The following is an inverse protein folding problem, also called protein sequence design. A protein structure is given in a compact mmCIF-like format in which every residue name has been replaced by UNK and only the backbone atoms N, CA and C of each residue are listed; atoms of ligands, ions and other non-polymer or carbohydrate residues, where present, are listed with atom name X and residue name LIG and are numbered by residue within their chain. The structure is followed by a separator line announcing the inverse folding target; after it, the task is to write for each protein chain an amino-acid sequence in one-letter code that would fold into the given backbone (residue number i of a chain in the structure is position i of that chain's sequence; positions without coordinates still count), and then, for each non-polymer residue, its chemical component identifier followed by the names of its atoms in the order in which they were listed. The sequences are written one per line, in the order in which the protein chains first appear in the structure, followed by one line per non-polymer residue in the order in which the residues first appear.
data_IF_905792578564
#
_entry.id   IF_905792578564
#
_cell.length_a   1.000
_cell.length_b   1.000
_cell.length_c   1.000
_cell.angle_alpha   90.00
_cell.angle_beta   90.00
_cell.angle_gamma   90.00
#
_symmetry.space_group_name_H-M   'P 1'
#
loop_
_entity.id
_entity.type
_entity.pdbx_description
1 polymer ?
#
# COMPACT_ATOMS: atom_id res chain seq x y z
N UNK A 1 -31.18 -19.03 -2.85
CA UNK A 1 -30.81 -17.44 -1.88
C UNK A 1 -30.17 -16.96 -1.46
N UNK A 2 -28.98 -16.46 -0.50
CA UNK A 2 -28.92 -16.02 0.42
C UNK A 2 -29.56 -14.96 0.62
N UNK A 3 -29.40 -14.65 1.87
CA UNK A 3 -30.72 -13.43 2.48
C UNK A 3 -29.89 -12.27 1.79
N UNK A 4 -30.48 -11.16 0.90
CA UNK A 4 -29.66 -10.07 1.28
C UNK A 4 -29.39 -8.85 2.71
N UNK A 5 -29.61 -9.62 3.78
CA UNK A 5 -29.54 -9.28 5.04
C UNK A 5 -28.18 -9.26 5.19
N UNK A 6 -27.51 -8.13 5.80
CA UNK A 6 -25.70 -8.22 6.29
C UNK A 6 -25.26 -9.38 7.30
N UNK A 7 -24.57 -9.94 7.28
CA UNK A 7 -24.26 -11.11 8.17
C UNK A 7 -23.87 -10.47 9.26
N UNK A 8 -24.29 -10.89 10.97
CA UNK A 8 -23.99 -10.11 11.60
C UNK A 8 -22.73 -10.83 12.49
N UNK A 9 -21.70 -10.17 13.02
CA UNK A 9 -20.31 -10.75 13.44
C UNK A 9 -20.15 -10.00 14.57
N UNK A 10 -19.38 -10.61 16.06
CA UNK A 10 -18.97 -10.25 16.78
C UNK A 10 -17.78 -10.38 17.22
N UNK A 11 -16.97 -9.47 17.10
CA UNK A 11 -15.74 -9.45 17.61
C UNK A 11 -14.93 -8.76 19.16
N UNK A 12 -15.21 -9.51 19.77
CA UNK A 12 -15.07 -9.45 21.47
C UNK A 12 -13.29 -8.77 21.78
N UNK A 13 -13.13 -7.97 22.31
CA UNK A 13 -11.77 -7.45 22.92
C UNK A 13 -11.94 -6.90 24.11
N UNK A 14 -10.41 -7.42 24.70
CA UNK A 14 -9.97 -7.30 26.21
C UNK A 14 -8.92 -6.58 25.86
N UNK A 15 -8.68 -5.96 27.61
CA UNK A 15 -7.57 -5.14 27.79
C UNK A 15 -6.17 -6.76 27.45
N UNK A 16 -5.08 -6.01 26.82
CA UNK A 16 -3.87 -7.05 26.45
C UNK A 16 -4.50 -7.90 25.14
N UNK A 17 -5.75 -7.06 24.62
CA UNK A 17 -6.07 -7.93 23.24
C UNK A 17 -4.69 -7.56 22.09
N UNK A 18 -4.33 -9.00 20.78
CA UNK A 18 -3.47 -8.52 20.19
C UNK A 18 -4.39 -7.14 19.03
N UNK A 19 -3.60 -6.37 19.02
CA UNK A 19 -4.42 -5.16 17.68
C UNK A 19 -4.21 -5.58 16.63
N UNK A 20 -3.15 -6.07 15.79
CA UNK A 20 -3.47 -6.46 14.47
C UNK A 20 -4.28 -7.62 14.26
N UNK A 21 -4.24 -8.22 15.16
CA UNK A 21 -5.16 -9.61 14.68
C UNK A 21 -7.10 -9.14 15.09
N UNK A 22 -6.71 -8.10 15.95
CA UNK A 22 -8.35 -7.39 16.07
C UNK A 22 -8.99 -6.67 15.09
N UNK A 23 -7.66 -5.75 14.98
CA UNK A 23 -8.22 -4.63 13.71
C UNK A 23 -8.35 -5.30 11.93
N UNK A 24 -7.55 -6.18 11.77
CA UNK A 24 -7.60 -6.53 10.59
C UNK A 24 -8.97 -7.75 10.31
N UNK A 25 -9.11 -8.31 11.62
CA UNK A 25 -10.33 -9.17 11.50
C UNK A 25 -11.73 -8.14 11.24
N UNK A 26 -11.55 -7.24 12.06
CA UNK A 26 -13.05 -6.62 11.99
C UNK A 26 -12.92 -5.50 10.45
N UNK A 27 -11.64 -5.31 9.75
CA UNK A 27 -12.17 -4.76 8.97
C UNK A 27 -12.44 -5.28 7.62
N UNK A 28 -11.42 -6.50 7.49
CA UNK A 28 -11.49 -7.20 6.58
C UNK A 28 -13.41 -7.78 6.65
N UNK A 29 -13.81 -7.92 7.54
CA UNK A 29 -15.28 -8.51 8.08
C UNK A 29 -15.98 -7.54 7.44
N UNK A 30 -15.65 -5.85 7.87
CA UNK A 30 -16.60 -5.41 7.28
C UNK A 30 -16.27 -4.68 6.16
N UNK A 31 -15.20 -5.22 4.93
CA UNK A 31 -15.26 -5.07 3.55
C UNK A 31 -15.72 -5.98 3.29
N UNK A 32 -16.45 -6.87 3.61
CA UNK A 32 -16.94 -8.23 2.76
C UNK A 32 -19.22 -7.74 3.30
N UNK A 33 -19.11 -6.43 3.92
CA UNK A 33 -20.24 -5.87 4.18
C UNK A 33 -20.93 -6.53 5.42
N UNK A 34 -20.11 -7.67 5.83
CA UNK A 34 -20.22 -7.78 7.15
C UNK A 34 -20.87 -6.82 8.47
N UNK A 35 -22.17 -6.94 9.10
CA UNK A 35 -22.58 -5.69 10.48
C UNK A 35 -21.89 -6.13 11.85
N UNK A 36 -20.54 -5.80 11.66
CA UNK A 36 -19.39 -6.04 13.12
C UNK A 36 -19.50 -5.31 13.73
N UNK A 37 -19.68 -5.65 14.91
CA UNK A 37 -20.27 -5.64 15.80
C UNK A 37 -18.97 -5.96 17.25
N UNK A 38 -18.24 -4.52 17.76
CA UNK A 38 -17.13 -4.84 18.45
C UNK A 38 -17.73 -5.02 19.93
N UNK A 39 -17.59 -5.76 20.71
CA UNK A 39 -17.59 -5.82 21.82
C UNK A 39 -16.41 -5.94 22.92
N UNK A 40 -16.46 -4.76 23.88
CA UNK A 40 -15.36 -5.00 25.21
C UNK A 40 -15.74 -6.29 26.15
N UNK A 41 -15.07 -7.04 26.91
CA UNK A 41 -15.41 -7.96 27.64
C UNK A 41 -14.38 -7.29 28.69
N UNK A 42 -14.10 -5.95 28.59
CA UNK A 42 -13.33 -4.83 29.99
C UNK A 42 -14.59 -4.44 30.83
N UNK A 43 -14.16 -3.56 31.54
CA UNK A 43 -15.50 -2.58 32.31
C UNK A 43 -15.68 -1.85 31.61
N UNK A 44 -15.07 -1.01 30.66
CA UNK A 44 -15.38 -0.09 29.20
C UNK A 44 -14.96 -0.14 28.28
N UNK A 45 -15.74 0.50 27.17
CA UNK A 45 -15.68 0.19 26.10
C UNK A 45 -14.05 0.66 25.37
N UNK A 46 -13.39 1.64 25.73
CA UNK A 46 -11.91 1.31 25.72
C UNK A 46 -11.42 0.35 26.37
N UNK A 47 -10.23 -0.22 25.49
CA UNK A 47 -9.33 -1.28 25.93
C UNK A 47 -8.06 -1.05 25.39
N UNK A 48 -6.87 -1.31 26.55
CA UNK A 48 -5.66 -1.03 26.85
C UNK A 48 -5.21 -1.98 25.63
N UNK A 49 -5.17 -2.17 24.22
CA UNK A 49 -4.79 -3.68 23.45
C UNK A 49 -3.00 -3.46 23.84
N UNK A 50 -2.61 -4.55 24.12
CA UNK A 50 -0.55 -5.06 23.54
C UNK A 50 -0.40 -4.26 22.94
N UNK A 51 0.90 -4.31 22.64
CA UNK A 51 1.80 -2.61 22.15
C UNK A 51 1.06 -1.48 21.97
N UNK A 52 0.74 -1.10 23.15
CA UNK A 52 0.62 0.42 23.10
C UNK A 52 -0.37 0.54 22.94
N UNK A 53 -1.56 0.03 21.90
CA UNK A 53 -2.42 0.72 20.94
C UNK A 53 -3.96 0.77 21.69
N UNK A 54 -4.47 1.64 22.10
CA UNK A 54 -5.79 1.65 22.13
C UNK A 54 -7.10 1.54 21.67
N UNK A 55 -8.10 0.45 21.35
CA UNK A 55 -9.40 0.17 20.89
C UNK A 55 -10.49 0.91 21.42
N UNK A 56 -11.06 1.13 20.86
CA UNK A 56 -12.86 0.98 21.66
C UNK A 56 -13.42 0.79 20.86
N UNK A 57 -14.22 0.11 22.12
CA UNK A 57 -15.78 -1.40 21.21
C UNK A 57 -17.00 -0.12 20.98
N UNK A 58 -17.66 -0.77 20.32
CA UNK A 58 -19.04 -0.75 20.04
C UNK A 58 -20.23 -0.64 21.50
N UNK A 59 -20.00 -1.53 21.99
CA UNK A 59 -20.73 -1.89 23.15
C UNK A 59 -20.01 -2.76 24.07
N UNK A 60 -20.07 -3.17 25.43
CA UNK A 60 -20.11 -4.25 26.14
C UNK A 60 -20.79 -5.53 25.87
N UNK A 61 -19.75 -6.52 26.34
CA UNK A 61 -20.56 -7.84 26.08
C UNK A 61 -21.83 -7.92 27.04
N UNK A 62 -21.96 -7.72 27.96
CA UNK A 62 -22.78 -7.76 28.61
C UNK A 62 -24.03 -7.30 27.91
N UNK A 63 -24.16 -6.24 27.35
CA UNK A 63 -25.06 -5.55 26.61
C UNK A 63 -25.71 -6.11 25.29
N UNK A 64 -24.34 -7.44 24.88
CA UNK A 64 -24.61 -8.50 23.68
C UNK A 64 -25.77 -9.23 24.33
N UNK A 65 -26.25 -9.57 25.35
CA UNK A 65 -27.52 -10.41 26.13
C UNK A 65 -28.55 -10.58 25.00
N UNK A 66 -29.00 -11.71 24.27
CA UNK A 66 -29.78 -11.87 23.40
C UNK A 66 -29.34 -11.52 22.17
N UNK A 67 -28.40 -11.10 21.30
CA UNK A 67 -27.98 -10.96 20.28
C UNK A 67 -28.02 -12.23 19.53
N UNK A 68 -28.25 -12.26 18.19
CA UNK A 68 -27.51 -13.34 17.22
C UNK A 68 -26.77 -13.00 16.35
N UNK A 69 -25.41 -13.52 16.36
CA UNK A 69 -24.09 -13.48 15.82
C UNK A 69 -24.24 -14.57 14.80
N UNK A 70 -23.45 -14.14 13.29
CA UNK A 70 -23.08 -15.39 12.58
C UNK A 70 -21.61 -15.88 12.64
N UNK A 71 -20.86 -14.98 13.21
CA UNK A 71 -19.53 -15.39 14.00
C UNK A 71 -19.33 -14.82 15.01
N UNK A 72 -18.03 -15.14 16.00
CA UNK A 72 -17.48 -15.34 17.29
C UNK A 72 -16.25 -15.27 17.06
N UNK A 73 -15.31 -13.65 17.50
CA UNK A 73 -13.60 -14.56 17.20
C UNK A 73 -13.15 -13.99 18.53
N UNK A 74 -11.98 -13.90 18.58
CA UNK A 74 -11.01 -14.15 19.69
C UNK A 74 -9.52 -13.53 19.74
N UNK A 75 -8.84 -12.49 20.68
CA UNK A 75 -7.61 -11.71 20.32
C UNK A 75 -7.46 -11.60 21.69
N UNK A 76 -6.68 -12.00 22.99
CA UNK A 76 -6.63 -11.36 24.29
C UNK A 76 -7.36 -12.64 25.27
N UNK A 77 -6.07 -13.64 25.29
CA UNK A 77 -7.04 -14.70 25.23
C UNK A 77 -7.61 -15.36 26.92
N UNK A 78 -6.52 -14.48 27.91
CA UNK A 78 -7.07 -15.25 29.15
C UNK A 78 -8.22 -14.35 29.46
N UNK A 79 -8.22 -12.81 29.17
CA UNK A 79 -9.37 -12.12 30.29
C UNK A 79 -10.73 -12.63 28.95
N UNK A 80 -10.30 -12.78 28.00
CA UNK A 80 -11.58 -13.93 27.55
C UNK A 80 -12.24 -14.73 27.76
N UNK A 81 -11.18 -15.80 28.23
CA UNK A 81 -11.41 -16.87 28.92
C UNK A 81 -12.48 -16.78 29.96
N UNK A 82 -11.71 -15.54 30.90
CA UNK A 82 -12.22 -15.65 32.48
C UNK A 82 -13.83 -14.78 32.16
N UNK A 83 -14.06 -14.55 30.89
CA UNK A 83 -15.63 -13.86 30.65
C UNK A 83 -16.64 -14.66 30.56
N UNK A 84 -17.26 -15.06 31.53
CA UNK A 84 -18.45 -15.59 32.12
C UNK A 84 -19.88 -15.60 30.67
N UNK A 85 -20.07 -14.45 30.36
CA UNK A 85 -20.70 -13.61 29.72
C UNK A 85 -20.27 -13.96 28.23
N UNK A 86 -18.91 -13.73 27.88
CA UNK A 86 -18.59 -14.09 26.75
C UNK A 86 -18.74 -15.79 26.23
N UNK A 87 -18.34 -16.14 27.63
CA UNK A 87 -18.57 -18.25 27.55
C UNK A 87 -19.85 -18.61 27.14
N UNK A 88 -20.48 -18.04 27.80
CA UNK A 88 -22.15 -18.75 27.65
C UNK A 88 -22.73 -17.96 26.32
N UNK A 89 -22.58 -16.71 25.92
CA UNK A 89 -22.48 -16.22 24.38
C UNK A 89 -22.03 -16.88 23.00
N UNK A 90 -20.84 -17.70 22.98
CA UNK A 90 -20.13 -18.66 22.08
C UNK A 90 -20.58 -20.08 22.50
N UNK A 91 -21.08 -20.47 23.42
CA UNK A 91 -21.69 -22.12 23.72
C UNK A 91 -22.78 -21.92 23.08
N UNK A 92 -23.84 -20.60 23.64
CA UNK A 92 -25.01 -21.06 22.79
C UNK A 92 -24.60 -20.89 21.12
N UNK A 93 -24.28 -19.70 20.63
CA UNK A 93 -23.86 -19.35 19.02
C UNK A 93 -23.19 -21.22 18.23
N UNK A 94 -22.15 -22.01 19.15
CA UNK A 94 -22.00 -22.83 19.03
C UNK A 94 -22.96 -24.03 18.89
N UNK A 95 -23.54 -24.22 19.57
CA UNK A 95 -24.97 -24.74 19.77
C UNK A 95 -26.02 -25.02 18.70
N UNK A 96 -26.13 -23.84 18.08
CA UNK A 96 -26.89 -23.23 17.31
C UNK A 96 -26.27 -23.68 15.71
N UNK A 97 -25.10 -24.23 16.01
CA UNK A 97 -24.40 -24.81 14.45
C UNK A 97 -23.85 -23.71 13.85
N UNK A 98 -23.66 -22.31 14.31
CA UNK A 98 -22.79 -21.03 13.54
C UNK A 98 -21.13 -21.19 13.45
N UNK A 99 -20.75 -20.66 13.00
CA UNK A 99 -19.30 -20.41 12.46
C UNK A 99 -18.73 -19.80 13.62
N UNK A 100 -17.60 -20.08 14.23
CA UNK A 100 -16.79 -19.77 15.43
C UNK A 100 -15.10 -20.15 15.37
N UNK A 101 -14.72 -18.80 15.71
CA UNK A 101 -13.48 -18.59 15.07
C UNK A 101 -12.37 -18.25 16.27
N UNK A 102 -11.09 -18.87 16.27
CA UNK A 102 -9.89 -18.52 17.31
C UNK A 102 -8.66 -18.32 16.76
N UNK A 103 -8.03 -17.41 17.08
CA UNK A 103 -6.90 -17.15 16.81
C UNK A 103 -5.32 -16.59 17.94
N UNK A 104 -3.87 -17.20 17.48
CA UNK A 104 -2.91 -16.98 18.70
C UNK A 104 -3.60 -17.77 20.00
N UNK A 105 -3.05 -17.24 20.91
CA UNK A 105 -3.33 -18.55 21.60
C UNK A 105 -4.81 -18.48 22.47
N UNK A 106 -5.68 -17.71 21.79
CA UNK A 106 -7.31 -18.09 22.08
C UNK A 106 -7.71 -19.25 21.70
N UNK A 107 -7.14 -20.33 20.43
CA UNK A 107 -7.90 -21.61 20.38
C UNK A 107 -7.20 -22.54 21.69
N UNK A 108 -6.08 -22.29 21.95
CA UNK A 108 -5.62 -23.48 23.07
C UNK A 108 -6.25 -22.78 24.63
N UNK A 109 -6.04 -21.36 25.04
CA UNK A 109 -6.46 -20.61 26.56
C UNK A 109 -8.26 -20.56 26.64
N UNK A 110 -8.78 -20.79 25.49
CA UNK A 110 -10.20 -20.27 25.64
C UNK A 110 -11.02 -21.67 24.62
N UNK A 111 -10.89 -21.44 23.63
CA UNK A 111 -12.09 -22.62 23.27
C UNK A 111 -11.75 -23.88 23.84
N UNK A 112 -10.16 -24.16 23.89
CA UNK A 112 -9.77 -25.35 24.84
C UNK A 112 -10.34 -25.93 26.26
N UNK A 113 -9.88 -24.51 26.92
CA UNK A 113 -11.00 -24.78 28.43
C UNK A 113 -12.20 -24.63 28.21
N UNK A 114 -13.35 -24.07 27.28
CA UNK A 114 -14.57 -24.36 27.32
C UNK A 114 -14.97 -25.41 26.55
N UNK A 115 -13.98 -26.46 26.02
CA UNK A 115 -14.44 -27.96 25.16
C UNK A 115 -14.70 -27.68 23.98
N UNK A 116 -14.59 -26.35 23.24
CA UNK A 116 -15.22 -26.49 21.79
C UNK A 116 -14.73 -26.86 20.88
N UNK A 117 -13.52 -28.05 21.10
CA UNK A 117 -11.94 -27.93 20.21
C UNK A 117 -12.56 -29.83 20.25
N UNK A 118 -13.17 -30.37 21.01
CA UNK A 118 -13.49 -31.80 21.19
C UNK A 118 -13.50 -32.79 19.58
N UNK A 119 -12.31 -33.29 19.17
CA UNK A 119 -12.93 -34.11 17.94
C UNK A 119 -12.24 -33.33 17.14
N UNK A 120 -12.15 -31.91 17.28
CA UNK A 120 -11.55 -31.06 15.62
C UNK A 120 -10.38 -31.27 15.79
N UNK A 121 -9.81 -30.90 14.34
CA UNK A 121 -8.15 -30.42 13.86
C UNK A 121 -8.25 -28.86 13.92
N UNK A 122 -6.80 -28.61 14.81
CA UNK A 122 -7.10 -27.10 15.33
C UNK A 122 -5.39 -26.69 15.13
N UNK A 123 -5.25 -24.79 14.74
CA UNK A 123 -4.10 -24.52 15.07
C UNK A 123 -4.15 -23.58 15.92
N UNK A 124 -3.05 -22.87 16.46
CA UNK A 124 -2.63 -21.80 17.39
C UNK A 124 -1.58 -21.28 16.96
N UNK A 125 -0.69 -20.30 18.01
CA UNK A 125 -0.08 -19.69 18.13
C UNK A 125 1.36 -20.82 18.48
N UNK A 126 2.57 -20.73 17.95
CA UNK A 126 3.60 -21.79 18.17
C UNK A 126 3.96 -22.08 19.57
N UNK A 127 3.71 -21.26 20.47
CA UNK A 127 4.17 -21.55 22.07
C UNK A 127 3.11 -22.08 22.62
N UNK A 128 1.82 -22.47 22.26
CA UNK A 128 0.41 -22.65 22.50
C UNK A 128 0.07 -23.69 22.17
N UNK A 129 0.92 -24.58 21.37
CA UNK A 129 0.69 -25.66 20.82
C UNK A 129 0.41 -26.65 21.87
N UNK A 130 1.39 -26.82 22.84
CA UNK A 130 1.36 -27.91 23.84
C UNK A 130 0.55 -27.94 25.12
N UNK A 131 -0.17 -26.83 24.28
CA UNK A 131 -1.41 -26.25 25.59
C UNK A 131 -2.96 -26.66 25.05
N UNK A 132 -2.56 -27.13 23.54
CA UNK A 132 -3.93 -27.72 23.39
C UNK A 132 -4.35 -29.16 23.76
N UNK A 133 -6.18 -28.93 23.91
CA UNK A 133 -6.88 -30.01 25.00
C UNK A 133 -6.23 -31.43 24.34
N UNK A 134 -6.64 -32.87 24.84
CA UNK A 134 -5.85 -33.83 24.63
C UNK A 134 -6.52 -33.96 23.84
N UNK A 135 -8.01 -33.82 23.63
CA UNK A 135 -9.29 -34.70 22.81
C UNK A 135 -9.23 -34.06 21.62
N UNK A 136 -7.99 -32.85 20.92
CA UNK A 136 -8.30 -31.69 20.17
C UNK A 136 -7.16 -32.19 18.91
N UNK A 137 -6.99 -32.12 17.36
CA UNK A 137 -5.82 -33.06 16.76
C UNK A 137 -4.96 -31.53 16.85
N UNK A 138 -4.08 -31.09 17.11
CA UNK A 138 -3.15 -29.77 17.29
C UNK A 138 -2.33 -29.86 15.27
N UNK A 139 -2.50 -29.45 14.75
CA UNK A 139 -2.14 -29.31 13.55
C UNK A 139 -1.51 -27.74 13.13
N UNK A 140 -0.30 -27.94 12.24
CA UNK A 140 0.93 -26.72 12.24
C UNK A 140 0.48 -25.98 10.95
N UNK A 141 -1.00 -25.60 10.66
CA UNK A 141 -1.37 -25.16 9.37
C UNK A 141 -1.53 -23.58 9.61
N UNK A 142 -1.29 -22.47 8.48
CA UNK A 142 -1.68 -21.29 8.87
C UNK A 142 -2.97 -20.68 9.37
N UNK A 143 -3.72 -21.56 8.84
CA UNK A 143 -5.26 -21.55 9.28
C UNK A 143 -5.91 -22.51 9.14
N UNK A 144 -7.14 -23.02 9.66
CA UNK A 144 -7.01 -24.72 10.25
C UNK A 144 -9.33 -24.48 9.91
N UNK A 145 -9.53 -24.68 8.97
CA UNK A 145 -10.99 -24.86 9.18
C UNK A 145 -11.61 -26.35 9.60
N UNK A 146 -12.18 -26.29 10.83
CA UNK A 146 -12.37 -28.06 10.95
C UNK A 146 -14.04 -27.92 10.87
N UNK A 147 -15.21 -28.16 9.76
CA UNK A 147 -16.36 -27.92 10.24
C UNK A 147 -17.14 -26.46 10.64
N UNK A 148 -17.35 -25.94 11.61
CA UNK A 148 -17.55 -24.99 11.47
C UNK A 148 -16.67 -24.11 12.31
N UNK A 149 -15.58 -24.40 12.87
CA UNK A 149 -14.62 -23.84 14.11
C UNK A 149 -13.24 -23.86 12.74
N UNK A 150 -12.98 -22.25 12.91
CA UNK A 150 -11.83 -21.84 12.12
C UNK A 150 -10.53 -21.17 13.41
N UNK A 151 -9.37 -22.02 13.51
CA UNK A 151 -8.33 -21.42 13.97
C UNK A 151 -7.10 -20.76 13.31
N UNK A 152 -6.30 -19.91 13.96
CA UNK A 152 -4.97 -19.41 13.22
C UNK A 152 -3.98 -19.45 13.95
N UNK A 153 -2.66 -19.07 13.77
CA UNK A 153 -1.74 -19.15 14.32
C UNK A 153 -1.03 -17.84 15.33
N UNK A 154 -1.43 -16.66 14.15
CA UNK A 154 -0.84 -15.31 15.08
C UNK A 154 -1.31 -13.96 14.29
N UNK A 155 -0.40 -12.78 14.50
CA UNK A 155 -0.56 -11.62 13.45
C UNK A 155 -0.73 -11.73 12.38
N UNK A 156 0.57 -12.35 12.02
CA UNK A 156 1.16 -12.78 10.70
C UNK A 156 0.50 -13.89 9.89
N UNK A 157 -0.61 -14.48 10.33
CA UNK A 157 -1.45 -15.09 9.71
C UNK A 157 -3.58 -14.45 9.79
N UNK A 158 -3.49 -13.38 9.90
CA UNK A 158 -4.84 -12.56 10.25
C UNK A 158 -5.50 -12.94 8.79
N UNK A 159 -4.83 -11.72 8.23
CA UNK A 159 -5.39 -11.61 6.82
C UNK A 159 -5.69 -13.01 6.10
N UNK A 160 -5.46 -14.08 5.83
CA UNK A 160 -5.78 -15.21 5.67
C UNK A 160 -6.78 -15.69 6.02
N UNK A 161 -6.25 -15.51 7.82
CA UNK A 161 -7.51 -16.73 8.53
C UNK A 161 -8.98 -15.48 8.59
N UNK A 162 -9.07 -13.59 8.33
CA UNK A 162 -10.26 -13.21 8.27
C UNK A 162 -10.72 -13.23 7.15
N UNK A 163 -10.34 -13.67 5.88
CA UNK A 163 -10.62 -14.38 4.10
C UNK A 163 -10.66 -15.53 4.13
N UNK A 164 -10.96 -16.23 5.13
CA UNK A 164 -11.15 -17.70 5.55
C UNK A 164 -13.01 -17.45 6.20
N UNK A 165 -12.86 -16.62 7.23
CA UNK A 165 -14.37 -16.23 7.30
C UNK A 165 -14.73 -15.52 6.85
N UNK A 166 -14.56 -14.65 5.73
CA UNK A 166 -15.71 -14.17 4.79
C UNK A 166 -15.86 -15.24 4.04
N UNK A 167 -15.63 -15.76 3.26
CA UNK A 167 -15.42 -17.44 2.58
C UNK A 167 -16.77 -18.05 3.50
N UNK A 168 -16.08 -18.47 4.41
CA UNK A 168 -17.45 -18.98 5.70
C UNK A 168 -18.70 -18.51 5.27
N UNK A 169 -18.97 -16.84 5.54
CA UNK A 169 -19.77 -16.24 6.13
C UNK A 169 -20.82 -16.06 4.63
N UNK A 170 -19.81 -15.82 3.04
CA UNK A 170 -20.39 -15.04 2.10
C UNK A 170 -20.01 -16.26 0.35
N UNK A 171 -19.12 -16.91 0.73
CA UNK A 171 -18.69 -17.56 -0.47
C UNK A 171 -17.40 -17.22 -1.20
N UNK A 172 -16.36 -18.56 -1.42
CA UNK A 172 -15.62 -18.19 -2.28
C UNK A 172 -15.32 -16.51 -2.90
N UNK A 173 -16.41 -16.53 -3.83
CA UNK A 173 -16.25 -15.29 -4.54
C UNK A 173 -16.34 -13.55 -3.93
N UNK A 174 -17.33 -13.51 -3.04
CA UNK A 174 -16.62 -12.91 -2.24
C UNK A 174 -15.59 -12.32 -1.20
N UNK A 175 -15.06 -13.75 -0.70
CA UNK A 175 -13.48 -13.75 -0.53
C UNK A 175 -12.29 -12.88 -1.33
N UNK A 176 -12.44 -13.40 -2.36
CA UNK A 176 -11.69 -13.02 -3.83
C UNK A 176 -12.08 -11.72 -4.22
N UNK A 177 -13.20 -11.10 -4.04
CA UNK A 177 -13.82 -10.07 -3.70
C UNK A 177 -12.97 -8.69 -3.33
N UNK A 178 -12.65 -9.00 -1.64
CA UNK A 178 -12.43 -8.42 -1.00
C UNK A 178 -10.83 -8.35 -1.20
N UNK A 179 -10.79 -9.65 -1.11
CA UNK A 179 -8.83 -9.71 -1.44
C UNK A 179 -8.36 -9.09 -2.30
N UNK A 180 -8.93 -9.20 -3.56
CA UNK A 180 -7.71 -8.24 -4.39
C UNK A 180 -7.81 -6.65 -4.20
N UNK A 181 -8.21 -5.98 -4.12
CA UNK A 181 -8.02 -4.51 -3.46
C UNK A 181 -7.00 -4.50 -2.53
N UNK A 182 -6.49 -5.85 -1.58
CA UNK A 182 -5.83 -5.45 -0.61
C UNK A 182 -4.60 -5.74 -0.99
N UNK A 183 -4.29 -6.31 -2.24
CA UNK A 183 -2.50 -6.29 -2.72
C UNK A 183 -1.96 -7.54 -1.82
N UNK A 184 -3.02 -8.53 -1.58
CA UNK A 184 -2.73 -9.84 -0.66
C UNK A 184 -1.20 -10.84 -1.90
N UNK A 185 -0.27 -11.06 -0.91
CA UNK A 185 0.68 -11.52 -1.25
C UNK A 185 0.40 -13.26 -1.32
N UNK A 186 -0.06 -13.74 -2.99
CA UNK A 186 -0.05 -14.69 -3.40
C UNK A 186 0.97 -15.74 -3.22
N UNK A 187 2.15 -15.08 -2.77
CA UNK A 187 3.69 -16.48 -2.68
C UNK A 187 4.33 -15.92 -1.78
N UNK A 188 4.51 -16.35 -0.39
CA UNK A 188 5.47 -15.31 0.50
C UNK A 188 7.07 -15.78 0.19
N UNK A 189 7.40 -16.65 -1.02
CA UNK A 189 8.77 -16.56 -1.50
C UNK A 189 9.63 -15.32 -2.08
N UNK A 190 8.54 -14.56 -2.24
CA UNK A 190 9.24 -13.65 -3.20
C UNK A 190 9.02 -12.22 -2.62
N UNK A 191 9.38 -11.69 -1.16
CA UNK A 191 9.05 -10.55 -0.98
C UNK A 191 10.85 -10.37 -0.92
N UNK A 192 10.55 -9.46 -2.44
CA UNK A 192 11.73 -8.87 -2.41
C UNK A 192 11.77 -6.85 -2.23
N UNK A 193 12.30 -6.64 -1.39
CA UNK A 193 12.69 -5.65 -0.47
C UNK A 193 13.75 -4.81 -1.77
N UNK A 194 13.12 -3.90 -2.72
CA UNK A 194 14.04 -3.16 -3.30
C UNK A 194 14.34 -2.01 -2.90
N UNK A 195 15.63 -2.06 -2.25
CA UNK A 195 16.04 -0.49 -1.79
C UNK A 195 16.44 0.50 -2.94
N UNK A 196 15.90 1.60 -3.27
CA UNK A 196 16.35 2.33 -3.91
C UNK A 196 16.28 4.07 -3.41
N UNK A 197 17.80 4.21 -4.28
CA UNK A 197 18.73 5.21 -3.69
C UNK A 197 19.00 4.74 -1.73
N UNK A 198 20.19 4.20 -1.67
CA UNK A 198 20.48 3.72 -0.62
C UNK A 198 20.90 4.77 0.37
N UNK A 199 20.49 4.75 1.95
CA UNK A 199 20.54 6.03 3.07
C UNK A 199 21.03 5.49 3.95
N UNK A 200 22.23 5.23 4.41
CA UNK A 200 22.87 5.70 5.72
C UNK A 200 21.99 5.72 6.56
N UNK A 201 21.34 5.08 7.68
CA UNK A 201 20.48 4.87 8.29
C UNK A 201 20.84 4.20 9.66
N UNK A 202 21.95 4.92 10.98
CA UNK A 202 22.13 4.25 11.94
C UNK A 202 21.71 5.03 13.17
N UNK A 203 20.87 4.33 14.24
CA UNK A 203 20.30 4.75 15.50
C UNK A 203 21.32 4.83 16.68
N UNK A 204 21.63 5.50 17.16
CA UNK A 204 23.15 4.89 18.46
C UNK A 204 22.09 5.23 19.63
N UNK A 205 20.77 5.30 19.61
CA UNK A 205 19.51 5.61 20.89
C UNK A 205 18.13 4.70 20.22
N UNK A 206 17.63 4.78 20.99
CA UNK A 206 16.22 4.51 20.59
C UNK A 206 15.47 5.21 20.05
N UNK A 207 15.50 5.22 19.04
CA UNK A 207 13.85 6.25 17.42
C UNK A 207 12.97 6.59 18.22
N UNK A 208 12.46 7.67 18.26
CA UNK A 208 11.59 8.59 18.63
C UNK A 208 10.38 8.49 17.14
N UNK A 209 9.10 7.88 16.94
CA UNK A 209 8.71 8.12 15.66
C UNK A 209 7.42 8.62 15.76
N UNK A 210 6.88 9.17 14.61
CA UNK A 210 5.83 9.88 14.72
C UNK A 210 4.69 9.00 13.77
N UNK A 211 3.82 8.64 14.39
CA UNK A 211 2.67 8.26 13.55
C UNK A 211 1.23 8.71 13.64
N UNK A 212 1.06 9.89 13.12
CA UNK A 212 -0.27 10.24 13.20
C UNK A 212 -1.77 9.70 12.59
N UNK A 213 -2.91 10.04 13.21
CA UNK A 213 -3.79 9.18 12.63
C UNK A 213 -5.20 10.24 12.66
N UNK A 214 -5.91 9.95 12.12
CA UNK A 214 -7.13 11.08 11.58
C UNK A 214 -8.24 9.82 11.41
N UNK A 215 -8.95 10.95 11.44
CA UNK A 215 -10.66 10.46 10.72
C UNK A 215 -10.70 10.02 9.76
N UNK A 216 -10.94 8.56 9.34
CA UNK A 216 -10.97 8.54 7.94
C UNK A 216 -9.39 7.72 7.55
N UNK A 217 -8.61 7.59 8.29
CA UNK A 217 -7.00 6.68 8.31
C UNK A 217 -7.29 5.30 8.14
N UNK A 218 -6.76 4.83 7.74
CA UNK A 218 -6.69 3.14 7.28
C UNK A 218 -6.06 2.37 8.15
N UNK A 219 -6.72 2.02 9.60
CA UNK A 219 -6.68 0.95 10.37
C UNK A 219 -5.66 -0.01 10.32
N UNK A 220 -5.78 -1.13 9.59
CA UNK A 220 -4.46 -1.77 9.35
C UNK A 220 -3.26 -1.09 9.29
N UNK A 221 -2.94 -0.09 8.41
CA UNK A 221 -2.15 0.07 7.78
C UNK A 221 -1.48 1.27 9.40
N UNK A 222 -2.34 1.95 9.89
CA UNK A 222 -1.91 2.71 10.92
C UNK A 222 -1.54 1.55 12.27
N UNK A 223 -1.94 0.30 12.46
CA UNK A 223 -2.14 -0.54 13.61
C UNK A 223 -0.85 -1.19 13.63
N UNK A 224 -0.47 -1.76 11.93
CA UNK A 224 0.62 -2.46 11.38
C UNK A 224 2.03 -1.72 11.86
N UNK A 225 1.71 -0.02 11.29
CA UNK A 225 3.07 0.37 11.28
C UNK A 225 3.12 0.60 13.17
N UNK A 226 2.29 0.88 14.05
CA UNK A 226 2.67 1.24 15.75
C UNK A 226 2.93 -0.27 15.73
N UNK A 227 2.66 -1.14 15.58
CA UNK A 227 2.40 -2.36 16.40
C UNK A 227 3.89 -3.08 16.07
N UNK A 228 4.31 -3.27 15.01
CA UNK A 228 5.88 -3.81 14.71
C UNK A 228 6.70 -2.48 14.86
N UNK A 229 6.91 -1.36 15.39
CA UNK A 229 7.38 0.04 15.39
C UNK A 229 7.68 -0.34 16.89
N UNK A 230 6.58 -0.55 18.28
CA UNK A 230 6.13 -1.16 19.24
C UNK A 230 7.23 -2.76 19.29
N UNK A 231 6.94 -3.69 18.56
CA UNK A 231 8.45 -4.49 18.93
C UNK A 231 9.30 -4.45 18.86
N UNK A 232 9.57 -4.03 17.61
CA UNK A 232 11.12 -3.01 18.03
C UNK A 232 11.89 -2.04 18.82
N UNK A 233 10.89 -2.26 19.51
CA UNK A 233 10.74 -1.27 20.77
C UNK A 233 11.59 0.17 20.73
N UNK A 234 10.70 0.81 19.52
CA UNK A 234 10.78 1.98 19.25
C UNK A 234 10.39 2.90 20.25
N UNK A 235 10.50 4.31 20.58
CA UNK A 235 9.27 5.25 20.78
C UNK A 235 8.55 6.08 20.09
N UNK A 236 7.30 4.38 19.73
CA UNK A 236 6.24 5.41 18.93
C UNK A 236 5.67 6.31 19.46
N UNK A 237 4.87 7.63 18.98
CA UNK A 237 4.12 8.61 19.53
C UNK A 237 2.99 8.09 18.71
N UNK A 238 1.77 8.01 19.08
CA UNK A 238 0.53 8.14 18.08
C UNK A 238 -0.37 9.03 18.30
N UNK A 239 -0.33 10.10 17.15
CA UNK A 239 -0.91 11.90 17.23
C UNK A 239 -1.81 12.25 16.70
N UNK A 240 -2.86 11.87 17.10
CA UNK A 240 -4.61 12.61 16.41
C UNK A 240 -4.15 14.01 15.64
N UNK A 241 -4.51 13.96 14.30
CA UNK A 241 -4.65 15.39 13.91
C UNK A 241 -5.59 15.84 14.16
N UNK A 242 -6.94 15.78 14.43
CA UNK A 242 -7.90 16.27 15.02
C UNK A 242 -8.13 16.87 16.31
N UNK A 243 -9.14 17.14 16.72
CA UNK A 243 -9.31 17.77 18.25
C UNK A 243 -9.58 16.99 19.32
N UNK A 244 -9.52 15.54 18.70
CA UNK A 244 -10.03 14.35 19.96
C UNK A 244 -8.96 13.67 19.98
N UNK A 245 -8.40 13.00 20.75
CA UNK A 245 -7.64 11.48 20.81
C UNK A 245 -8.35 10.17 20.23
N UNK A 246 -9.62 10.27 20.35
CA UNK A 246 -10.03 8.86 19.74
C UNK A 246 -10.57 9.73 18.12
N UNK A 247 -10.21 8.61 17.27
CA UNK A 247 -10.32 8.78 15.76
C UNK A 247 -11.42 7.31 15.58
N UNK A 248 -11.85 7.98 14.56
CA UNK A 248 -12.77 6.89 13.44
C UNK A 248 -12.33 6.55 12.60
N UNK A 249 -11.45 5.35 12.36
CA UNK A 249 -11.18 4.82 10.85
C UNK A 249 -11.66 4.50 10.00
N UNK A 250 -11.33 4.35 8.94
CA UNK A 250 -11.98 4.16 7.63
C UNK A 250 -13.20 3.18 7.55
N UNK A 251 -12.55 1.95 8.21
CA UNK A 251 -13.93 0.62 8.57
C UNK A 251 -14.32 1.20 9.82
N UNK A 252 -14.43 1.83 10.09
CA UNK A 252 -15.14 2.43 11.53
C UNK A 252 -14.04 1.09 12.99
N UNK A 253 -13.11 1.05 12.73
CA UNK A 253 -12.01 0.92 13.86
C UNK A 253 -11.93 2.33 14.97
N UNK A 254 -12.48 2.27 15.94
CA UNK A 254 -12.29 3.46 16.78
C UNK A 254 -11.13 3.21 17.58
N UNK A 255 -9.88 4.28 17.88
CA UNK A 255 -8.37 4.47 17.86
C UNK A 255 -8.17 5.56 19.39
N UNK A 256 -7.86 5.56 19.35
CA UNK A 256 -7.52 6.60 20.75
C UNK A 256 -5.86 7.05 20.78
N UNK A 257 -5.16 7.91 20.71
CA UNK A 257 -3.85 8.35 20.17
C UNK A 257 -3.28 8.90 21.47
N UNK A 258 -1.65 8.99 21.80
CA UNK A 258 -1.07 9.00 22.97
C UNK A 258 -1.19 10.58 22.78
N UNK A 259 -1.67 11.33 21.95
CA UNK A 259 -1.65 13.17 22.60
C UNK A 259 -2.27 13.80 20.72
N UNK A 260 -2.94 14.87 21.23
CA UNK A 260 -2.93 15.82 19.78
C UNK A 260 -1.73 15.93 19.05
N UNK A 261 -1.71 16.22 18.04
CA UNK A 261 -0.89 16.81 17.42
C UNK A 261 -0.30 18.27 17.78
N UNK A 262 -0.95 18.76 18.35
CA UNK A 262 -0.75 20.16 19.00
C UNK A 262 0.75 20.00 19.70
N UNK A 263 0.72 18.73 21.06
CA UNK A 263 1.53 18.25 21.75
C UNK A 263 2.77 17.83 20.87
N UNK A 264 2.31 16.54 20.10
CA UNK A 264 3.47 16.10 19.22
C UNK A 264 4.52 16.82 18.48
N UNK A 265 3.96 18.03 18.17
CA UNK A 265 4.67 19.25 17.17
C UNK A 265 5.55 19.48 17.56
N UNK A 266 6.00 19.56 19.26
CA UNK A 266 6.79 20.01 20.37
C UNK A 266 7.79 19.16 20.22
N UNK A 267 8.00 18.26 19.86
CA UNK A 267 8.88 16.75 19.99
C UNK A 267 9.83 16.84 18.73
N UNK A 268 11.07 16.28 18.57
CA UNK A 268 11.75 15.75 17.80
C UNK A 268 11.56 14.71 17.51
N UNK A 269 11.63 14.05 16.08
CA UNK A 269 11.26 12.91 15.47
C UNK A 269 12.58 12.17 14.55
N UNK A 270 12.83 10.68 14.76
CA UNK A 270 14.01 10.15 13.88
C UNK A 270 13.04 9.51 12.49
N UNK A 271 11.88 8.97 12.70
CA UNK A 271 11.08 8.98 11.69
C UNK A 271 9.63 9.72 11.76
N UNK A 272 9.35 9.61 10.37
CA UNK A 272 7.43 10.83 10.62
C UNK A 272 6.82 9.44 9.18
N UNK A 273 6.18 8.94 10.02
CA UNK A 273 5.49 7.64 9.12
C UNK A 273 4.11 7.62 8.78
N UNK A 274 3.36 7.94 7.50
CA UNK A 274 2.22 8.52 7.77
C UNK A 274 1.26 7.01 7.27
N UNK A 275 0.07 6.38 7.85
CA UNK A 275 -0.97 5.03 6.98
C UNK A 275 -1.91 6.17 6.05
N UNK A 276 -2.61 5.53 5.40
CA UNK A 276 -3.05 5.81 4.03
C UNK A 276 -4.95 6.24 4.69
N UNK A 277 -5.49 5.84 3.74
CA UNK A 277 -6.59 5.80 3.83
C UNK A 277 -7.50 7.49 3.40
N UNK A 278 -8.10 7.35 2.13
CA UNK A 278 -8.25 8.63 1.98
C UNK A 278 -8.63 9.65 2.58
N UNK A 279 -10.41 9.53 3.36
CA UNK A 279 -10.24 10.85 4.48
C UNK A 279 -9.07 11.03 5.08
N UNK A 280 -8.36 10.41 6.15
CA UNK A 280 -6.85 10.20 6.97
C UNK A 280 -6.27 11.13 6.18
N UNK A 281 -5.72 10.57 5.21
CA UNK A 281 -4.61 11.13 3.82
C UNK A 281 -5.57 12.76 3.46
N UNK A 282 -6.23 13.03 3.62
CA UNK A 282 -7.34 14.03 3.67
C UNK A 282 -6.90 15.52 4.39
N UNK A 283 -7.12 14.50 5.95
CA UNK A 283 -7.41 15.21 6.80
C UNK A 283 -5.53 16.01 7.18
N UNK A 284 -4.81 14.71 7.11
CA UNK A 284 -3.34 15.14 6.93
C UNK A 284 -2.89 16.11 6.17
N UNK A 285 -2.83 16.09 4.78
CA UNK A 285 -2.83 17.44 3.88
C UNK A 285 -3.65 18.41 3.89
N UNK A 286 -4.50 18.45 5.12
CA UNK A 286 -5.59 20.00 5.46
C UNK A 286 -4.17 20.32 6.42
N UNK A 287 -4.06 19.41 7.32
CA UNK A 287 -3.67 19.85 8.46
C UNK A 287 -1.39 20.62 8.31
N UNK A 288 -1.81 22.29 8.29
CA UNK A 288 -0.66 22.74 8.34
C UNK A 288 0.57 22.73 9.29
N UNK A 289 0.19 21.73 10.36
CA UNK A 289 1.10 21.78 11.61
C UNK A 289 1.78 20.19 11.18
N UNK A 290 1.51 19.71 10.62
CA UNK A 290 1.78 17.75 10.08
C UNK A 290 2.51 18.60 8.93
N UNK A 291 1.96 18.98 7.83
CA UNK A 291 2.71 19.58 6.74
C UNK A 291 4.08 20.29 7.19
N UNK A 292 4.03 21.37 8.31
CA UNK A 292 5.29 21.89 8.61
C UNK A 292 6.20 20.73 9.31
N UNK A 293 5.82 19.98 9.94
CA UNK A 293 6.59 19.06 10.69
C UNK A 293 7.70 18.06 9.52
N UNK A 294 6.37 17.50 8.37
CA UNK A 294 7.14 16.87 7.40
C UNK A 294 8.18 18.13 6.45
N UNK A 295 8.32 18.94 6.20
CA UNK A 295 9.15 19.58 5.71
C UNK A 295 10.37 19.87 6.79
N UNK A 296 9.90 20.45 8.45
CA UNK A 296 11.35 20.09 9.25
C UNK A 296 11.84 18.88 8.88
N UNK A 297 11.36 18.02 8.78
CA UNK A 297 11.67 16.27 9.25
C UNK A 297 12.99 16.29 7.27
N UNK A 298 12.24 16.45 5.98
CA UNK A 298 12.84 16.28 4.83
C UNK A 298 13.66 17.01 4.62
N UNK A 299 13.83 18.61 5.54
CA UNK A 299 15.06 19.83 5.45
C UNK A 299 16.01 19.01 6.20
N UNK A 300 15.84 18.85 7.47
CA UNK A 300 16.49 17.69 8.56
C UNK A 300 17.67 16.68 7.81
N UNK A 301 16.86 15.69 6.55
CA UNK A 301 17.16 14.78 5.78
C UNK A 301 17.57 13.56 6.62
N UNK A 302 16.40 13.72 7.57
CA UNK A 302 15.83 12.49 8.32
C UNK A 302 14.56 11.86 7.60
N UNK A 303 14.25 10.52 7.93
CA UNK A 303 13.48 9.40 7.43
C UNK A 303 12.38 10.32 7.16
N UNK A 304 11.48 10.20 6.44
CA UNK A 304 9.91 10.10 6.26
C UNK A 304 9.26 9.29 5.41
N UNK A 305 7.79 8.44 5.50
CA UNK A 305 7.40 7.50 5.05
C UNK A 305 6.09 7.93 4.95
N UNK A 306 5.09 6.96 3.97
CA UNK A 306 3.67 7.45 3.79
C UNK A 306 3.17 6.17 2.62
N UNK A 307 1.88 5.51 2.89
CA UNK A 307 1.28 4.40 2.17
C UNK A 307 0.38 4.86 1.90
N UNK A 308 -0.47 3.70 1.10
CA UNK A 308 -1.56 3.71 0.02
C UNK A 308 -1.99 5.19 -0.88
N UNK A 309 -2.89 6.24 -0.27
CA UNK A 309 -3.43 7.27 -0.22
C UNK A 309 -2.93 8.24 -0.01
N UNK A 310 -1.73 8.28 1.53
CA UNK A 310 -0.93 9.09 1.61
C UNK A 310 0.36 10.14 0.93
N UNK A 311 0.75 8.93 0.00
CA UNK A 311 1.62 9.54 -0.76
C UNK A 311 1.64 10.56 -1.56
N UNK A 312 0.14 10.02 -2.53
CA UNK A 312 -0.19 11.28 -3.54
C UNK A 312 -1.29 12.11 -2.69
N UNK A 313 -1.80 12.19 -1.60
CA UNK A 313 -2.21 13.33 -1.08
C UNK A 313 -1.69 14.19 -0.32
N UNK A 314 -0.75 13.85 0.15
CA UNK A 314 0.28 14.04 1.16
C UNK A 314 1.63 14.71 0.99
N UNK A 315 2.44 13.62 0.52
CA UNK A 315 4.05 14.07 0.24
C UNK A 315 3.88 14.77 -1.36
N UNK A 316 3.27 14.27 -2.48
CA UNK A 316 3.26 14.95 -3.75
C UNK A 316 3.28 16.08 -3.86
N UNK A 317 1.51 17.05 -2.85
CA UNK A 317 1.35 18.01 -3.38
C UNK A 317 2.28 19.15 -2.50
N UNK A 318 2.71 18.78 -1.71
CA UNK A 318 3.58 19.74 -0.44
C UNK A 318 5.13 19.48 -0.64
N UNK A 319 5.23 18.69 -1.89
CA UNK A 319 6.92 19.06 -2.30
C UNK A 319 7.85 18.08 -1.66
N UNK A 320 7.37 16.97 -1.15
CA UNK A 320 7.91 15.86 -0.35
C UNK A 320 8.30 14.79 -1.20
N UNK A 321 7.76 15.05 -2.39
CA UNK A 321 8.23 13.54 -3.16
C UNK A 321 8.94 14.46 -4.74
N UNK A 322 10.43 14.10 -4.42
CA UNK A 322 11.35 15.05 -5.77
C UNK A 322 10.93 14.34 -7.04
N UNK A 323 9.89 14.16 -7.48
CA UNK A 323 9.44 13.96 -8.57
C UNK A 323 9.66 14.60 -9.64
N UNK A 324 9.47 16.08 -9.54
CA UNK A 324 9.78 16.89 -10.82
C UNK A 324 11.13 17.27 -10.51
N UNK A 325 12.06 17.17 -9.21
CA UNK A 325 13.93 17.21 -9.61
C UNK A 325 13.94 16.45 -10.73
N UNK A 326 13.82 14.71 -10.62
CA UNK A 326 14.49 13.90 -11.44
C UNK A 326 13.82 14.07 -12.84
N UNK A 327 12.35 14.43 -12.68
CA UNK A 327 11.82 14.46 -14.11
C UNK A 327 12.63 16.29 -15.11
N UNK A 328 12.90 16.93 -13.83
CA UNK A 328 13.70 17.75 -14.53
C UNK A 328 15.16 18.18 -15.20
N UNK A 329 15.92 16.69 -14.20
CA UNK A 329 17.03 16.32 -14.59
C UNK A 329 17.28 15.86 -15.63
N UNK A 330 16.42 14.64 -15.93
CA UNK A 330 16.09 14.01 -16.89
C UNK A 330 15.72 14.60 -18.11
N UNK A 331 14.95 15.80 -18.39
CA UNK A 331 14.72 16.81 -19.29
C UNK A 331 15.85 17.40 -19.59
N UNK A 332 16.92 17.64 -18.64
CA UNK A 332 17.77 18.63 -18.95
C UNK A 332 19.25 17.77 -19.62
N UNK A 333 19.15 16.29 -19.16
CA UNK A 333 20.37 15.17 -19.47
C UNK A 333 20.10 14.82 -20.98
N UNK A 334 18.36 14.88 -21.44
CA UNK A 334 18.17 14.41 -22.96
C UNK A 334 18.44 15.67 -23.52
N UNK A 335 18.53 16.86 -22.97
CA UNK A 335 18.37 18.23 -23.99
C UNK A 335 19.75 18.10 -24.11
N UNK A 336 20.78 18.45 -23.24
CA UNK A 336 22.20 18.35 -23.29
C UNK A 336 22.88 16.77 -24.10
N UNK A 337 22.20 16.02 -23.85
CA UNK A 337 22.51 14.75 -25.10
C UNK A 337 22.09 14.96 -26.42
N UNK A 338 21.05 15.33 -26.22
CA UNK A 338 20.43 15.50 -28.12
C UNK A 338 21.48 17.03 -28.66
N UNK A 339 21.45 17.55 -27.84
CA UNK A 339 22.65 19.21 -28.62
C UNK A 339 23.96 18.42 -28.72
N UNK A 340 24.36 17.29 -28.50
CA UNK A 340 25.67 17.02 -28.60
C UNK A 340 25.61 15.74 -28.87
N UNK A 341 24.58 15.23 -29.37
CA UNK A 341 24.66 14.32 -30.98
C UNK A 341 24.18 14.96 -31.81
N UNK A 342 23.64 15.97 -32.24
CA UNK A 342 23.40 16.75 -33.20
C UNK A 342 24.75 17.68 -33.87
N UNK A 343 25.49 18.17 -32.70
CA UNK A 343 26.81 18.36 -32.83
C UNK A 343 27.50 17.41 -33.48
N UNK A 344 27.94 16.55 -33.18
CA UNK A 344 28.66 15.39 -33.77
C UNK A 344 28.31 15.18 -35.04
N UNK A 345 26.87 15.07 -35.00
CA UNK A 345 26.18 14.50 -36.48
C UNK A 345 26.62 15.55 -37.60
N UNK A 346 26.55 17.01 -37.15
CA UNK A 346 26.99 17.78 -38.22
C UNK A 346 28.53 18.21 -38.52
N UNK A 347 29.47 18.17 -37.25
CA UNK A 347 30.64 17.76 -37.50
C UNK A 347 31.31 16.78 -38.54
N UNK A 348 30.24 15.56 -38.21
CA UNK A 348 30.90 14.21 -39.42
C UNK A 348 30.18 14.84 -40.54
N UNK A 349 29.46 15.18 -40.61
CA UNK A 349 28.62 15.76 -42.57
C UNK A 349 29.57 16.81 -42.86
N UNK A 350 30.00 17.93 -42.04
CA UNK A 350 30.79 18.52 -42.54
C UNK A 350 32.14 18.02 -43.46
N UNK A 351 32.88 16.83 -42.27
CA UNK A 351 34.24 16.21 -42.65
C UNK A 351 33.81 15.54 -43.85
N UNK A 352 32.58 14.85 -44.01
CA UNK A 352 32.27 13.57 -45.46
C UNK A 352 32.39 14.51 -46.49
N UNK A 353 31.86 16.05 -46.03
CA UNK A 353 31.64 16.84 -47.56
C UNK A 353 32.87 17.81 -47.95
N UNK A 354 33.84 17.57 -46.60
CA UNK A 354 35.27 18.66 -47.14
C UNK A 354 36.19 17.71 -47.76
N UNK A 355 36.33 16.24 -47.21
CA UNK A 355 36.52 15.23 -48.18
C UNK A 355 36.83 14.89 -49.57
N UNK A 356 34.80 14.92 -49.55
CA UNK A 356 34.62 14.36 -51.18
C UNK A 356 34.50 15.56 -52.17
N UNK A 357 34.41 17.08 -51.61
CA UNK A 357 34.92 17.89 -52.48
C UNK A 357 36.93 18.30 -52.83
N UNK A 358 37.41 17.67 -51.55
CA UNK A 358 38.77 17.80 -52.04
C UNK A 358 39.20 16.74 -52.82
N UNK A 359 38.59 15.11 -52.95
CA UNK A 359 38.33 14.39 -53.55
C UNK A 359 38.07 14.83 -55.38
N UNK A 360 37.05 15.28 -55.11
CA UNK A 360 36.78 15.75 -56.98
C UNK A 360 37.64 17.30 -57.25
N UNK A 361 37.87 17.83 -56.62
CA UNK A 361 39.38 19.03 -57.27
C UNK A 361 40.52 18.19 -57.60
N UNK A 362 40.70 16.97 -56.57
CA UNK A 362 41.84 16.14 -57.33
C UNK A 362 42.07 16.10 -58.70
N UNK A 363 40.88 15.06 -58.73
CA UNK A 363 40.31 13.86 -60.06
C UNK A 363 40.36 15.57 -61.15
N UNK A 364 39.63 16.47 -60.91
CA UNK A 364 39.55 17.93 -61.66
C UNK A 364 41.17 18.33 -62.10
N UNK A 365 42.09 18.26 -60.77
CA UNK A 365 43.35 18.56 -61.44
C UNK A 365 44.14 18.03 -62.29
N UNK A 366 43.56 16.29 -62.03
CA UNK A 366 44.40 15.01 -62.73
C UNK A 366 43.74 14.85 -64.24
N UNK A 367 42.60 15.14 -64.49
CA UNK A 367 42.18 15.54 -65.92
C UNK A 367 42.22 16.46 -67.11
N UNK A 368 42.98 17.91 -66.35
CA UNK A 368 43.22 18.49 -66.97
C UNK A 368 42.21 19.89 -67.04
N UNK A 369 40.69 19.31 -66.61
CA UNK A 369 39.36 20.17 -66.77
C UNK A 369 39.17 21.09 -65.90
N UNK A 370 39.99 21.82 -65.48
CA UNK A 370 40.49 22.96 -64.77
C UNK A 370 39.56 24.20 -65.34
N UNK A 371 39.51 23.81 -66.54
CA UNK A 371 38.48 25.23 -66.90
C UNK A 371 36.97 25.12 -67.20
N UNK A 372 36.19 23.87 -66.30
CA UNK A 372 34.98 23.63 -66.85
C UNK A 372 34.45 23.34 -65.27
N UNK A 373 35.08 23.98 -64.24
CA UNK A 373 34.71 23.52 -63.32
C UNK A 373 34.12 24.57 -62.45
N UNK A 374 33.68 25.71 -63.00
CA UNK A 374 33.27 26.43 -62.37
C UNK A 374 31.50 26.30 -62.79
N UNK A 375 31.33 25.80 -63.91
CA UNK A 375 29.59 25.76 -64.18
C UNK A 375 28.87 24.87 -62.92
N UNK A 376 29.84 23.92 -62.11
CA UNK A 376 29.20 22.75 -61.30
C UNK A 376 29.15 23.37 -59.82
N UNK A 377 28.85 24.63 -59.75
CA UNK A 377 28.44 25.33 -58.52
C UNK A 377 27.13 24.93 -58.95
N UNK A 378 26.43 23.81 -57.91
CA UNK A 378 25.13 23.65 -57.49
C UNK A 378 24.89 22.48 -57.21
N UNK A 379 25.34 21.67 -55.80
CA UNK A 379 25.25 20.89 -55.27
C UNK A 379 25.11 21.15 -53.90
N UNK A 380 23.75 21.05 -53.24
CA UNK A 380 22.77 21.00 -52.19
C UNK A 380 21.62 21.89 -52.25
N UNK A 381 20.47 21.00 -51.66
CA UNK A 381 18.99 21.05 -51.90
C UNK A 381 18.16 20.37 -52.82
N UNK A 382 17.36 19.15 -52.55
CA UNK A 382 17.21 18.39 -51.51
C UNK A 382 16.16 17.81 -51.56
N UNK A 383 15.02 17.50 -52.70
CA UNK A 383 14.02 17.25 -52.84
C UNK A 383 13.52 16.68 -53.79
N UNK A 384 11.56 15.97 -54.15
CA UNK A 384 10.37 15.81 -53.27
C UNK A 384 9.74 14.29 -54.10
N UNK A 385 8.53 14.29 -53.17
CA UNK A 385 7.61 13.61 -54.40
C UNK A 385 8.11 12.19 -55.01
N UNK A 386 7.13 10.96 -54.19
CA UNK A 386 6.82 9.97 -54.73
C UNK A 386 5.49 9.36 -54.78
N UNK A 387 4.77 9.23 -55.87
CA UNK A 387 4.91 7.87 -56.85
C UNK A 387 3.38 6.97 -56.01
N UNK A 388 2.62 6.99 -56.10
CA UNK A 388 0.87 6.66 -55.40
C UNK A 388 0.08 7.22 -55.92
N UNK A 389 -0.98 6.31 -56.63
CA UNK A 389 -1.52 5.20 -56.82
C UNK A 389 -2.91 5.09 -57.80
N UNK A 390 -3.23 4.44 -58.66
CA UNK A 390 -4.03 2.97 -58.69
C UNK A 390 -4.47 2.52 -60.26
N UNK A 391 -5.01 1.31 -59.88
CA UNK A 391 -4.34 0.15 -60.86
C UNK A 391 -4.59 0.13 -62.19
N UNK A 392 -3.15 0.07 -63.24
CA UNK A 392 -1.86 -1.16 -62.90
C UNK A 392 -0.95 -0.18 -61.84
N UNK A 393 -1.20 0.68 -61.54
CA UNK A 393 -0.28 1.96 -61.20
C UNK A 393 0.54 3.20 -62.05
N UNK A 394 0.51 4.49 -61.79
CA UNK A 394 0.78 4.72 -60.39
C UNK A 394 0.50 6.59 -60.32
N UNK A 395 -0.64 6.81 -59.76
CA UNK A 395 -0.04 8.42 -59.43
C UNK A 395 0.33 8.97 -58.80
N UNK A 396 0.63 10.18 -58.62
CA UNK A 396 1.77 10.86 -57.27
C UNK A 396 0.27 11.25 -56.13
N UNK A 397 1.17 10.95 -54.75
CA UNK A 397 1.07 11.88 -53.71
C UNK A 397 2.03 12.08 -53.17
N UNK A 398 1.69 13.05 -52.29
CA UNK A 398 3.09 14.27 -51.43
C UNK A 398 2.66 13.62 -50.43
N UNK A 399 3.60 12.77 -49.30
CA UNK A 399 3.10 12.04 -47.93
C UNK A 399 4.50 12.58 -47.45
N UNK A 400 4.04 13.78 -46.81
CA UNK A 400 4.94 14.40 -45.75
C UNK A 400 4.71 13.30 -44.77
N UNK A 401 6.40 12.90 -44.03
CA UNK A 401 6.00 11.98 -42.85
C UNK A 401 6.16 13.28 -42.00
N UNK A 402 5.22 12.32 -40.98
CA UNK A 402 4.67 13.18 -39.76
C UNK A 402 5.70 14.35 -38.65
N UNK A 403 6.88 14.15 -38.52
CA UNK A 403 7.81 14.17 -37.64
C UNK A 403 8.23 16.21 -38.19
N UNK A 404 7.97 16.74 -39.16
CA UNK A 404 7.95 18.11 -39.40
C UNK A 404 7.12 18.54 -39.83
N UNK A 405 6.63 19.12 -38.99
CA UNK A 405 4.99 20.46 -39.60
C UNK A 405 5.37 21.82 -39.79
N UNK A 406 6.43 22.08 -39.84
CA UNK A 406 6.89 23.64 -40.60
C UNK A 406 7.37 23.70 -42.09
N UNK A 407 6.87 22.14 -42.79
CA UNK A 407 7.46 22.72 -44.29
C UNK A 407 5.97 22.70 -44.81
N UNK A 408 5.76 23.98 -45.47
CA UNK A 408 4.78 24.96 -46.37
C UNK A 408 5.26 24.78 -47.97
N UNK A 409 4.29 25.41 -48.92
CA UNK A 409 4.73 25.66 -49.84
C UNK A 409 5.88 26.52 -50.65
N UNK A 410 6.24 27.37 -49.46
CA UNK A 410 7.45 28.49 -49.46
C UNK A 410 8.69 28.02 -49.62
N UNK A 411 8.84 26.89 -49.46
CA UNK A 411 10.43 26.10 -48.98
C UNK A 411 10.16 24.90 -50.71
N UNK A 412 9.71 25.24 -51.44
CA UNK A 412 9.60 24.21 -52.46
C UNK A 412 11.06 24.75 -53.73
N UNK A 413 11.20 25.67 -53.22
CA UNK A 413 12.54 26.47 -54.31
C UNK A 413 13.74 26.06 -53.69
N UNK A 414 13.86 25.78 -52.61
CA UNK A 414 15.45 25.07 -51.54
C UNK A 414 15.67 23.87 -52.05
N UNK A 415 14.75 23.23 -52.56
CA UNK A 415 14.91 21.85 -52.75
C UNK A 415 15.11 21.18 -53.99
N UNK A 416 14.75 22.12 -55.25
CA UNK A 416 14.99 21.73 -56.64
C UNK A 416 15.83 21.28 -57.41
#
# INVERSE_FOLDING_TARGET
MASDAPRKVLVPIADGTEPMEAVITIDILRRSGADVTVASVSSGLQVDASWGLRLVADVLVSDCAGSTFDLGGMPGSTNLRDCEALESLVRKHVSEGRVYAAICAAPAVAFGSWGLLKGLQATCYPSFMEKMPTDATAVELRVVQDGRCVTSRGPGTTMEFALELVEQLYGKEKADEVAGPMVMCSQPANLTVKELNSVSWTSNKTPQILVPIANGSEEMEATMIIDILHRAKAKVVVASVGEKLEIVASRKVKIVADMLLEEAAKLEYDLIVLPGGIGGAQEFASSEKLINLLKKQAESRKPYGAICASPALVLEPHGLLKVKEWIRITRQLVSEAKESFDNQLKIQKLKDTIFFVNEQLTKAKKSGAFSNLITDKINLGEMQVMFRKDYNGVHIEVMAVEDYTFLNSSYVSVLR
#
